data_IF_918429942874
#
_entry.id   IF_918429942874
#
_cell.length_a   1.000
_cell.length_b   1.000
_cell.length_c   1.000
_cell.angle_alpha   90.00
_cell.angle_beta   90.00
_cell.angle_gamma   90.00
#
_symmetry.space_group_name_H-M   'P 1'
#
loop_
_entity.id
_entity.type
_entity.pdbx_description
1 polymer ?
#
# COMPACT_ATOMS: atom_id res chain seq x y z
N UNK A 1 -7.63 14.64 -17.57
CA UNK A 1 -8.30 13.06 -17.97
C UNK A 1 -7.67 12.05 -17.47
N UNK A 2 -7.96 10.92 -17.36
CA UNK A 2 -6.87 9.81 -16.88
C UNK A 2 -7.21 8.92 -18.42
N UNK A 3 -5.67 8.39 -18.36
CA UNK A 3 -5.13 7.59 -20.12
C UNK A 3 -4.86 6.24 -19.52
N UNK A 4 -5.47 5.36 -20.05
CA UNK A 4 -5.11 3.91 -19.60
C UNK A 4 -5.14 2.99 -21.13
N UNK A 5 -3.93 1.79 -21.01
CA UNK A 5 -4.01 1.18 -22.39
C UNK A 5 -5.29 0.91 -23.04
N UNK A 6 -4.59 0.65 -24.37
CA UNK A 6 -6.18 0.32 -25.37
C UNK A 6 -7.02 -0.60 -24.49
N UNK A 7 -8.08 -0.80 -25.14
CA UNK A 7 -8.88 -1.71 -25.13
C UNK A 7 -9.53 -1.76 -23.13
N UNK A 8 -9.04 -1.38 -22.53
CA UNK A 8 -9.37 -0.67 -20.86
C UNK A 8 -10.23 0.81 -21.21
N UNK A 9 -10.75 0.57 -19.98
CA UNK A 9 -11.91 1.67 -19.92
C UNK A 9 -11.65 1.85 -18.13
N UNK A 10 -11.52 3.73 -17.93
CA UNK A 10 -11.60 3.86 -16.27
C UNK A 10 -13.14 4.61 -16.21
N UNK A 11 -13.36 4.28 -15.12
CA UNK A 11 -15.04 5.27 -14.98
C UNK A 11 -14.74 5.66 -13.31
N UNK A 12 -15.50 6.82 -12.86
CA UNK A 12 -15.74 6.83 -11.10
C UNK A 12 -16.63 5.88 -10.64
N UNK A 13 -15.53 4.85 -9.71
CA UNK A 13 -16.73 3.44 -9.27
C UNK A 13 -17.66 4.39 -7.99
N UNK A 14 -17.07 5.65 -7.03
CA UNK A 14 -17.73 5.82 -6.06
C UNK A 14 -17.21 7.64 -6.12
N UNK A 15 -17.85 8.51 -5.69
CA UNK A 15 -17.56 10.10 -5.65
C UNK A 15 -17.84 10.32 -4.35
N UNK A 16 -17.07 11.25 -3.69
CA UNK A 16 -17.27 11.78 -2.34
C UNK A 16 -16.99 10.96 -1.30
N UNK A 17 -16.17 10.50 -1.24
CA UNK A 17 -15.62 9.21 -0.43
C UNK A 17 -13.94 9.96 0.13
N UNK A 18 -14.51 10.96 0.88
CA UNK A 18 -13.05 11.92 1.30
C UNK A 18 -12.35 11.31 1.93
N UNK A 19 -11.07 11.82 1.05
CA UNK A 19 -9.56 11.41 1.89
C UNK A 19 -9.38 9.81 2.42
N UNK A 20 -10.08 9.30 0.99
CA UNK A 20 -10.22 7.59 0.96
C UNK A 20 -8.63 7.01 0.58
N UNK A 21 -8.00 6.20 1.70
CA UNK A 21 -7.30 5.46 1.48
C UNK A 21 -6.63 3.96 0.79
N UNK A 22 -7.18 3.56 1.68
CA UNK A 22 -7.29 1.85 1.37
C UNK A 22 -8.78 1.20 1.10
N UNK A 23 -8.50 0.04 0.50
CA UNK A 23 -9.90 -0.93 -0.27
C UNK A 23 -9.61 -2.41 0.45
N UNK A 24 -10.69 -2.77 0.62
CA UNK A 24 -11.02 -4.05 0.61
C UNK A 24 -12.49 -4.70 0.29
N UNK A 25 -12.25 -5.88 -0.31
CA UNK A 25 -13.31 -6.58 -0.44
C UNK A 25 -13.69 -6.74 0.86
N UNK A 26 -14.92 -7.12 0.95
CA UNK A 26 -15.42 -7.69 2.04
C UNK A 26 -16.68 -8.98 1.45
N UNK A 27 -17.60 -9.18 2.44
CA UNK A 27 -18.47 -10.54 2.13
C UNK A 27 -19.61 -10.04 0.54
N UNK A 28 -19.54 -10.87 -0.15
CA UNK A 28 -20.27 -10.93 -1.69
C UNK A 28 -19.54 -9.99 -2.74
N UNK A 29 -18.50 -10.02 -2.23
CA UNK A 29 -17.53 -8.44 -2.99
C UNK A 29 -18.04 -7.45 -2.90
N UNK A 30 -18.40 -6.88 -1.82
CA UNK A 30 -18.90 -5.44 -1.36
C UNK A 30 -17.53 -4.72 -1.42
N UNK A 31 -17.35 -3.39 -1.37
CA UNK A 31 -15.88 -2.87 -1.55
C UNK A 31 -16.31 -1.79 -0.42
N UNK A 32 -15.28 -2.15 1.02
CA UNK A 32 -14.94 -1.08 1.75
C UNK A 32 -13.54 -0.17 1.53
N UNK A 33 -14.21 0.98 2.53
CA UNK A 33 -13.18 1.81 2.28
C UNK A 33 -12.49 2.69 3.86
N UNK A 34 -11.07 2.73 3.73
CA UNK A 34 -10.95 3.42 4.91
C UNK A 34 -10.60 5.20 4.66
N UNK A 35 -11.12 5.61 5.58
CA UNK A 35 -10.70 7.46 5.29
C UNK A 35 -10.09 8.00 6.85
N UNK A 36 -8.62 8.10 6.43
CA UNK A 36 -8.19 8.28 7.76
C UNK A 36 -8.01 9.52 8.47
N UNK A 37 -7.86 10.53 7.57
CA UNK A 37 -7.88 11.74 7.97
C UNK A 37 -9.85 12.00 8.91
N UNK A 38 -11.10 11.29 8.06
CA UNK A 38 -12.15 11.34 9.04
C UNK A 38 -12.18 10.25 10.37
N UNK A 39 -11.52 9.40 10.49
CA UNK A 39 -11.86 8.76 11.28
C UNK A 39 -12.80 7.53 10.73
N UNK A 40 -12.99 7.34 9.67
CA UNK A 40 -13.98 6.62 9.57
C UNK A 40 -13.44 4.89 8.68
N UNK A 41 -14.37 3.67 8.47
CA UNK A 41 -14.44 2.82 8.01
C UNK A 41 -15.64 2.95 6.45
N UNK A 42 -15.83 3.08 5.86
CA UNK A 42 -17.15 3.23 5.15
C UNK A 42 -17.18 1.93 4.22
N UNK A 43 -18.80 1.58 3.91
CA UNK A 43 -19.01 0.58 2.60
C UNK A 43 -19.53 1.40 1.90
N UNK A 44 -18.72 0.45 0.40
CA UNK A 44 -19.67 1.57 -0.97
C UNK A 44 -20.54 0.12 -1.20
N UNK A 45 -22.02 0.77 -1.74
CA UNK A 45 -23.33 0.10 -1.91
C UNK A 45 -23.42 0.26 -3.84
N UNK A 46 -23.15 -0.69 -4.03
CA UNK A 46 -23.60 -0.76 -5.55
C UNK A 46 -24.43 -1.60 -5.75
N UNK A 47 -25.82 -1.18 -5.37
CA UNK A 47 -26.82 -1.46 -5.34
C UNK A 47 -27.68 -2.53 -6.88
N UNK A 48 -27.04 -2.19 -7.58
CA UNK A 48 -28.22 -2.68 -9.16
C UNK A 48 -26.61 -3.17 -10.00
N UNK A 49 -25.37 -3.27 -9.50
CA UNK A 49 -24.20 -3.76 -10.48
C UNK A 49 -23.66 -2.87 -11.54
N UNK A 50 -24.25 -2.26 -11.54
CA UNK A 50 -23.49 -1.68 -13.03
C UNK A 50 -21.91 -1.23 -13.02
N UNK A 51 -21.39 -1.39 -11.34
CA UNK A 51 -20.27 -0.95 -11.19
C UNK A 51 -19.90 0.20 -10.89
N UNK A 52 -21.31 0.98 -10.25
CA UNK A 52 -20.75 2.45 -9.53
C UNK A 52 -21.76 2.27 -8.58
N UNK A 53 -21.17 2.84 -7.49
CA UNK A 53 -21.42 2.51 -6.16
C UNK A 53 -22.81 3.60 -5.91
N UNK A 54 -23.79 4.01 -5.35
CA UNK A 54 -24.92 4.78 -5.40
C UNK A 54 -24.85 5.19 -3.70
N UNK A 55 -24.34 4.64 -3.12
CA UNK A 55 -23.97 5.39 -1.77
C UNK A 55 -22.95 4.71 -0.86
N UNK A 56 -22.10 5.93 0.09
CA UNK A 56 -21.58 5.38 0.97
C UNK A 56 -21.40 5.59 2.57
N UNK A 57 -21.54 4.11 3.01
CA UNK A 57 -22.45 4.21 4.45
C UNK A 57 -21.30 3.72 5.62
N UNK A 58 -21.24 4.93 6.36
CA UNK A 58 -20.29 4.70 7.87
C UNK A 58 -20.58 3.51 8.05
N UNK A 59 -19.10 2.62 8.36
CA UNK A 59 -19.30 1.51 9.20
C UNK A 59 -18.62 1.39 10.34
N UNK A 60 -17.71 2.09 10.39
CA UNK A 60 -16.97 2.58 11.84
C UNK A 60 -16.74 4.38 11.98
N UNK A 61 -16.68 4.64 13.06
CA UNK A 61 -16.30 6.13 13.38
C UNK A 61 -16.06 6.73 14.56
N UNK A 62 -14.58 7.29 14.43
CA UNK A 62 -14.59 7.83 15.78
C UNK A 62 -13.00 7.14 15.66
N UNK A 63 -12.24 6.67 14.50
CA UNK A 63 -11.41 5.82 14.62
C UNK A 63 -9.58 6.70 14.38
N UNK A 64 -9.04 6.11 15.13
CA UNK A 64 -7.68 7.01 15.29
C UNK A 64 -6.81 6.84 14.25
N UNK A 65 -6.56 7.67 12.56
CA UNK A 65 -6.16 7.50 11.54
C UNK A 65 -6.10 6.30 11.12
N UNK A 66 -7.45 5.21 10.63
CA UNK A 66 -7.65 4.49 10.30
C UNK A 66 -6.86 3.99 8.79
N UNK A 67 -6.36 2.67 8.59
CA UNK A 67 -5.51 3.21 7.37
C UNK A 67 -5.67 1.16 6.38
N UNK A 68 -4.58 0.08 6.88
CA UNK A 68 -4.45 -0.91 6.50
C UNK A 68 -5.96 -1.56 6.74
N UNK A 69 -6.73 -2.52 5.47
CA UNK A 69 -8.16 -2.90 5.83
C UNK A 69 -7.68 -4.11 5.00
N UNK A 70 -8.52 -4.96 5.70
CA UNK A 70 -8.94 -6.38 5.07
C UNK A 70 -9.73 -7.38 5.73
N UNK A 71 -10.59 -7.96 4.64
CA UNK A 71 -10.98 -9.04 5.39
C UNK A 71 -10.60 -10.58 5.42
N UNK A 72 -10.74 -10.73 6.20
CA UNK A 72 -10.99 -13.18 6.54
C UNK A 72 -12.28 -13.49 6.76
N UNK A 73 -12.53 -14.53 5.54
CA UNK A 73 -14.09 -14.48 5.88
C UNK A 73 -14.90 -13.74 6.14
N UNK A 74 -15.75 -12.82 6.54
CA UNK A 74 -16.60 -12.39 7.01
C UNK A 74 -16.26 -11.64 8.01
N UNK A 75 -15.41 -11.78 8.77
CA UNK A 75 -14.43 -10.84 9.79
C UNK A 75 -13.59 -9.69 9.22
N UNK A 76 -13.91 -8.55 9.66
CA UNK A 76 -13.42 -7.21 9.03
C UNK A 76 -11.99 -6.78 10.29
N UNK A 77 -11.15 -7.00 9.40
CA UNK A 77 -9.77 -6.07 10.16
C UNK A 77 -8.89 -4.95 9.66
N UNK A 78 -8.99 -4.23 10.28
CA UNK A 78 -8.65 -3.13 9.95
C UNK A 78 -7.16 -2.19 11.19
N UNK A 79 -6.87 -1.18 10.79
CA UNK A 79 -5.36 -0.77 11.84
C UNK A 79 -5.77 0.53 12.12
N UNK A 80 -5.92 1.36 13.40
CA UNK A 80 -5.66 2.73 13.71
C UNK A 80 -4.05 2.82 13.71
N UNK A 81 -4.09 3.93 13.95
CA UNK A 81 -1.96 4.13 13.94
C UNK A 81 -1.42 3.31 15.34
N UNK A 82 -2.08 2.90 16.18
CA UNK A 82 -1.40 1.93 17.23
C UNK A 82 -1.95 0.74 17.66
N UNK A 83 -2.73 0.26 16.65
CA UNK A 83 -3.89 -1.44 16.87
C UNK A 83 -4.05 -1.85 15.67
N UNK A 84 -4.19 -2.58 15.75
CA UNK A 84 -4.85 -3.62 14.93
C UNK A 84 -6.02 -4.33 15.30
N UNK A 85 -7.07 -4.04 15.25
CA UNK A 85 -8.26 -4.52 15.48
C UNK A 85 -9.16 -5.51 14.94
N UNK A 86 -10.02 -5.95 14.67
CA UNK A 86 -11.38 -7.19 14.26
C UNK A 86 -12.76 -6.72 14.73
N UNK A 87 -13.31 -6.64 13.30
CA UNK A 87 -14.94 -6.82 14.48
C UNK A 87 -15.71 -7.61 13.04
N UNK A 88 -15.95 -8.26 14.11
CA UNK A 88 -16.75 -9.80 14.07
C UNK A 88 -18.24 -9.54 13.43
N UNK A 89 -18.69 -10.35 12.35
CA UNK A 89 -20.02 -10.32 11.83
C UNK A 89 -21.03 -10.27 12.74
N UNK A 90 -21.63 -9.23 12.62
CA UNK A 90 -23.63 -8.93 13.89
C UNK A 90 -22.68 -8.19 15.43
N UNK A 91 -21.10 -8.61 15.66
CA UNK A 91 -20.35 -7.51 16.59
C UNK A 91 -21.10 -6.03 16.53
N UNK A 92 -21.30 -5.38 17.75
CA UNK A 92 -21.57 -4.19 17.87
C UNK A 92 -20.43 -3.33 18.14
N UNK A 93 -19.21 -3.48 18.25
CA UNK A 93 -18.25 -2.88 18.57
C UNK A 93 -16.38 -3.65 18.35
N UNK A 94 -15.49 -3.50 17.70
CA UNK A 94 -14.08 -3.81 17.37
C UNK A 94 -13.58 -4.92 18.19
N UNK A 95 -12.50 -5.37 18.61
CA UNK A 95 -12.00 -6.25 19.44
C UNK A 95 -10.14 -5.79 19.13
N UNK A 96 -9.52 -5.23 19.89
CA UNK A 96 -8.15 -5.41 19.93
C UNK A 96 -7.12 -6.26 19.71
N UNK A 97 -7.15 -6.70 18.57
CA UNK A 97 -6.20 -7.81 17.90
C UNK A 97 -4.50 -7.24 18.08
N UNK A 98 -3.90 -6.58 17.91
CA UNK A 98 -2.77 -5.83 18.20
C UNK A 98 -2.49 -4.93 18.83
N UNK A 99 -1.78 -4.36 19.86
CA UNK A 99 -2.10 -2.69 20.55
C UNK A 99 -0.30 -3.07 20.68
N UNK A 100 -0.49 -1.75 21.04
CA UNK A 100 1.25 -0.72 21.33
C UNK A 100 1.47 -0.66 20.28
N UNK A 101 1.35 -0.74 18.76
CA UNK A 101 2.40 -0.28 17.82
C UNK A 101 2.40 1.06 18.20
N UNK A 102 3.51 1.74 17.31
CA UNK A 102 4.25 2.50 17.82
C UNK A 102 3.51 4.09 16.99
N UNK A 103 3.34 5.07 17.77
CA UNK A 103 2.60 6.61 17.11
C UNK A 103 3.70 7.70 17.03
N UNK A 104 3.30 8.65 15.71
CA UNK A 104 3.97 9.50 15.40
C UNK A 104 4.61 9.23 13.86
N UNK A 105 5.89 10.05 13.81
CA UNK A 105 6.25 10.16 11.95
C UNK A 105 5.00 9.37 10.83
N UNK A 106 5.79 8.40 10.51
CA UNK A 106 4.61 7.71 9.39
C UNK A 106 3.22 7.14 10.45
N UNK A 107 2.22 7.73 10.08
CA UNK A 107 1.61 6.60 10.86
C UNK A 107 0.71 5.77 10.76
N UNK A 108 0.76 5.11 9.00
CA UNK A 108 -0.19 4.65 8.72
C UNK A 108 0.55 2.76 8.79
N UNK A 109 -0.49 2.17 9.40
CA UNK A 109 -0.15 0.65 9.92
C UNK A 109 -0.94 -0.46 8.64
N UNK A 110 -0.13 -0.34 7.50
CA UNK A 110 -1.00 -1.39 6.74
C UNK A 110 -0.21 -3.31 7.20
N UNK A 111 -1.40 -3.96 6.66
CA UNK A 111 -1.34 -5.21 7.02
C UNK A 111 -1.62 -6.47 6.19
N UNK A 112 -1.10 -7.30 6.38
CA UNK A 112 -1.38 -8.54 5.07
C UNK A 112 -1.25 -10.06 5.83
N UNK A 113 -2.21 -10.56 5.48
CA UNK A 113 -2.30 -12.26 5.76
C UNK A 113 -1.62 -12.97 5.39
N UNK A 114 -0.32 -13.56 5.65
CA UNK A 114 0.41 -14.83 5.08
C UNK A 114 -0.38 -15.90 4.91
N UNK A 115 -0.01 -16.50 3.91
CA UNK A 115 -0.10 -18.41 3.28
C UNK A 115 0.13 -19.16 4.70
N UNK A 116 0.74 -18.82 5.44
CA UNK A 116 1.66 -19.35 6.39
C UNK A 116 0.25 -19.35 7.77
N UNK A 117 -0.72 -18.58 7.84
CA UNK A 117 -1.73 -18.13 8.65
C UNK A 117 -1.57 -17.42 9.62
N UNK A 118 -0.60 -16.21 9.49
CA UNK A 118 0.06 -15.39 10.37
C UNK A 118 -0.08 -13.54 9.66
N UNK A 119 -0.52 -13.05 11.01
CA UNK A 119 -0.75 -11.46 10.14
C UNK A 119 1.01 -10.92 10.30
N UNK A 120 0.69 -9.97 9.07
CA UNK A 120 2.32 -9.34 8.86
C UNK A 120 1.66 -7.99 9.24
N UNK A 121 2.10 -7.04 9.59
CA UNK A 121 2.01 -5.50 10.06
C UNK A 121 3.14 -4.35 9.78
N UNK A 122 3.25 -3.80 8.44
CA UNK A 122 4.36 -2.74 8.70
C UNK A 122 3.86 -1.67 9.69
N UNK A 123 5.14 -1.12 10.12
CA UNK A 123 4.76 0.28 10.30
C UNK A 123 6.26 1.11 10.09
N UNK A 124 6.08 2.64 9.30
CA UNK A 124 6.84 2.97 8.76
C UNK A 124 8.01 4.01 9.88
N UNK A 125 9.37 4.34 9.67
CA UNK A 125 9.98 5.80 10.43
C UNK A 125 9.38 6.41 11.21
N UNK A 126 10.00 6.53 12.68
CA UNK A 126 9.20 8.23 13.36
C UNK A 126 10.06 9.14 12.66
N UNK A 127 11.05 9.31 11.91
CA UNK A 127 11.68 10.43 11.07
C UNK A 127 12.19 9.99 10.11
N UNK A 128 12.68 10.96 9.02
CA UNK A 128 13.23 11.11 7.82
C UNK A 128 14.13 10.05 7.14
N UNK A 129 15.59 10.59 8.69
CA UNK A 129 16.70 9.52 8.59
C UNK A 129 17.16 9.87 10.15
N UNK A 130 17.06 8.67 10.77
CA UNK A 130 17.88 8.63 12.54
C UNK A 130 17.28 7.32 12.53
N UNK A 131 18.37 6.59 13.56
CA UNK A 131 18.41 5.39 14.47
C UNK A 131 16.93 5.50 15.13
N UNK A 132 16.12 4.15 14.85
CA UNK A 132 14.75 4.48 16.14
C UNK A 132 15.49 3.90 17.41
N UNK A 133 14.39 4.03 18.22
CA UNK A 133 14.71 3.94 19.83
C UNK A 133 14.39 1.99 19.74
N UNK A 134 15.58 1.93 20.64
CA UNK A 134 15.30 0.37 21.14
C UNK A 134 13.86 0.22 21.16
N UNK A 135 13.07 0.98 22.08
CA UNK A 135 12.13 0.98 22.77
C UNK A 135 10.54 0.57 21.48
N UNK A 136 11.48 1.08 20.37
CA UNK A 136 10.74 1.39 19.64
C UNK A 136 11.04 0.16 18.35
N UNK A 137 11.47 -0.49 18.18
CA UNK A 137 11.93 -1.63 17.37
C UNK A 137 10.70 -2.29 16.29
N UNK A 138 9.54 -1.84 16.59
CA UNK A 138 8.84 -2.03 15.00
C UNK A 138 8.81 -0.92 13.83
N UNK A 139 9.44 -0.04 14.08
CA UNK A 139 9.63 1.04 13.30
C UNK A 139 10.39 0.39 12.48
N UNK A 140 10.52 1.33 10.84
CA UNK A 140 10.69 0.79 9.69
C UNK A 140 10.92 -0.48 9.64
N UNK A 141 9.62 -1.22 9.78
CA UNK A 141 10.08 -2.97 9.81
C UNK A 141 8.20 -3.73 9.53
N UNK A 142 8.59 -4.59 9.68
CA UNK A 142 7.55 -5.79 9.27
C UNK A 142 7.78 -6.33 10.09
N UNK A 143 6.56 -6.59 11.12
CA UNK A 143 6.55 -7.30 11.97
C UNK A 143 5.21 -8.60 11.88
N UNK A 144 5.67 -9.58 12.47
CA UNK A 144 4.64 -10.90 12.05
C UNK A 144 3.89 -11.06 13.34
N UNK A 145 2.95 -11.45 13.29
CA UNK A 145 1.83 -12.17 14.96
C UNK A 145 1.37 -13.64 14.21
N UNK A 146 1.20 -14.19 15.70
CA UNK A 146 -0.13 -14.80 15.47
C UNK A 146 -1.75 -14.01 14.83
N UNK A 147 -2.68 -14.51 14.72
CA UNK A 147 -4.19 -14.15 14.39
C UNK A 147 -4.54 -13.36 15.65
N UNK A 148 -4.32 -14.10 16.83
CA UNK A 148 -4.96 -13.64 18.00
C UNK A 148 -3.60 -12.02 18.49
N UNK A 149 -2.62 -12.01 17.66
CA UNK A 149 -2.15 -10.91 18.06
C UNK A 149 -0.86 -11.35 18.72
N UNK A 150 -0.60 -12.68 19.41
CA UNK A 150 0.30 -12.87 20.49
C UNK A 150 1.77 -13.41 19.25
N UNK A 151 3.06 -13.60 20.11
CA UNK A 151 4.15 -14.23 19.50
C UNK A 151 4.85 -13.04 18.10
N UNK A 152 4.47 -11.64 18.55
CA UNK A 152 5.18 -10.47 17.73
C UNK A 152 6.73 -10.43 17.64
N UNK A 153 7.03 -10.27 16.82
CA UNK A 153 8.54 -10.55 16.19
C UNK A 153 9.32 -9.66 14.93
N UNK A 154 10.13 -9.26 14.81
CA UNK A 154 10.42 -8.58 13.82
C UNK A 154 10.53 -9.33 12.43
N UNK A 155 10.42 -9.46 11.31
CA UNK A 155 10.05 -10.23 10.33
C UNK A 155 11.18 -9.75 9.22
N UNK A 156 10.94 -8.36 9.26
CA UNK A 156 11.99 -7.97 8.17
C UNK A 156 12.27 -6.53 8.90
N UNK A 157 13.04 -5.90 8.31
CA UNK A 157 13.68 -4.26 9.06
C UNK A 157 14.59 -3.52 8.36
N UNK A 158 14.55 -2.29 8.51
CA UNK A 158 15.57 -1.40 7.71
C UNK A 158 14.73 -1.38 5.95
N UNK A 159 13.16 -0.98 6.58
CA UNK A 159 12.17 -0.39 5.36
C UNK A 159 11.61 0.82 5.75
N UNK A 160 12.38 2.07 5.53
CA UNK A 160 11.87 3.08 6.07
C UNK A 160 10.52 3.41 5.95
N UNK A 161 9.57 3.35 5.12
CA UNK A 161 8.06 3.18 4.97
C UNK A 161 7.63 2.29 3.78
N UNK A 162 7.33 1.22 4.12
CA UNK A 162 6.71 0.16 3.62
C UNK A 162 5.12 0.16 3.81
N UNK A 163 4.52 1.05 2.88
CA UNK A 163 3.12 0.94 2.72
C UNK A 163 2.04 -0.26 2.16
N UNK A 164 2.90 -0.86 0.89
CA UNK A 164 2.24 -1.39 0.01
C UNK A 164 2.42 -2.74 0.54
N UNK A 165 1.40 -3.97 0.91
CA UNK A 165 2.11 -5.38 1.19
C UNK A 165 1.18 -5.90 0.82
N UNK A 166 1.97 -6.92 -0.52
CA UNK A 166 0.85 -8.37 -1.42
C UNK A 166 1.78 -9.60 -1.26
N UNK A 167 0.87 -10.84 -0.64
CA UNK A 167 1.26 -12.17 -1.35
C UNK A 167 1.06 -12.44 -2.14
N UNK A 168 2.13 -12.86 -3.50
CA UNK A 168 1.73 -13.52 -4.61
C UNK A 168 1.51 -15.03 -4.14
N UNK A 169 0.38 -15.08 -4.49
CA UNK A 169 -0.60 -16.47 -3.78
C UNK A 169 -0.30 -17.35 -5.02
N UNK A 170 0.49 -17.11 -6.08
CA UNK A 170 1.28 -18.17 -6.95
C UNK A 170 2.66 -18.95 -6.34
N UNK A 171 3.36 -18.12 -5.90
CA UNK A 171 4.83 -18.22 -5.33
C UNK A 171 4.71 -18.23 -3.46
N UNK A 172 4.32 -17.63 -2.96
CA UNK A 172 4.10 -17.55 -1.38
C UNK A 172 5.28 -16.27 -1.24
N UNK A 173 5.39 -15.63 -2.13
CA UNK A 173 6.60 -14.44 -1.68
C UNK A 173 6.07 -13.26 -0.86
N UNK A 174 6.33 -12.52 0.03
CA UNK A 174 5.86 -11.46 0.52
C UNK A 174 6.80 -10.34 -0.16
N UNK A 175 5.95 -9.34 -1.21
CA UNK A 175 5.96 -8.16 -1.43
C UNK A 175 6.10 -6.89 -0.90
N UNK A 176 6.57 -6.12 -0.67
CA UNK A 176 6.48 -4.50 -0.31
C UNK A 176 6.89 -3.46 -1.24
N UNK A 177 6.56 -2.22 -1.24
CA UNK A 177 7.12 -1.22 -1.72
C UNK A 177 7.83 -0.19 0.06
N UNK A 178 8.51 0.86 -1.01
CA UNK A 178 9.25 1.56 0.15
C UNK A 178 9.05 2.80 -0.29
N UNK A 179 9.04 3.62 0.60
CA UNK A 179 9.13 5.41 0.22
C UNK A 179 10.56 5.79 0.95
N UNK A 180 11.75 5.89 0.27
CA UNK A 180 12.93 5.91 0.54
C UNK A 180 13.21 7.59 1.40
N UNK A 181 13.87 8.12 1.76
CA UNK A 181 14.28 9.36 2.61
C UNK A 181 14.40 10.62 1.45
N UNK A 182 13.89 11.48 2.09
CA UNK A 182 13.58 12.80 1.72
C UNK A 182 15.16 14.14 1.74
N UNK A 183 15.34 14.81 1.01
CA UNK A 183 16.41 15.64 1.10
C UNK A 183 17.52 15.23 0.42
N UNK A 184 17.62 14.43 -0.07
CA UNK A 184 18.94 13.95 -0.76
C UNK A 184 19.20 14.03 -1.93
N UNK A 185 18.06 14.13 -2.93
CA UNK A 185 18.37 14.66 -4.45
C UNK A 185 17.64 14.57 -5.06
N UNK A 186 17.26 14.99 -6.40
CA UNK A 186 16.06 15.03 -7.42
C UNK A 186 15.59 13.43 -7.71
N UNK A 187 17.10 12.88 -8.09
CA UNK A 187 16.62 11.96 -8.75
C UNK A 187 17.24 10.52 -7.21
N UNK A 188 17.41 10.52 -6.49
CA UNK A 188 17.77 10.15 -5.29
C UNK A 188 17.56 10.07 -3.82
N UNK A 189 17.14 9.37 -3.41
CA UNK A 189 17.22 7.05 -3.95
C UNK A 189 16.15 7.02 -4.45
N UNK A 190 16.20 6.27 -5.08
CA UNK A 190 15.05 5.47 -6.06
C UNK A 190 13.76 5.11 -5.08
N UNK A 191 12.69 4.83 -4.87
CA UNK A 191 11.92 4.32 -4.45
C UNK A 191 12.05 2.32 -4.79
N UNK A 192 11.72 1.51 -4.08
CA UNK A 192 11.84 0.20 -4.57
C UNK A 192 10.91 -0.88 -4.19
N UNK A 193 10.65 -1.82 -4.52
CA UNK A 193 10.21 -2.87 -4.36
C UNK A 193 10.65 -3.95 -4.16
N UNK A 194 10.68 -4.30 -2.70
CA UNK A 194 11.18 -5.41 -2.24
C UNK A 194 10.32 -6.80 -2.03
N UNK A 195 11.07 -8.03 -2.08
CA UNK A 195 10.38 -9.34 -1.62
C UNK A 195 11.13 -9.77 -0.70
N UNK A 196 10.68 -9.56 0.35
CA UNK A 196 10.76 -9.36 1.42
C UNK A 196 11.39 -10.79 2.52
N UNK A 197 12.18 -11.38 3.28
CA UNK A 197 12.64 -12.56 3.67
C UNK A 197 12.90 -12.39 5.32
N UNK A 198 12.22 -13.19 5.98
CA UNK A 198 12.97 -13.39 7.54
C UNK A 198 13.94 -13.13 7.88
N UNK A 199 14.06 -12.08 8.77
CA UNK A 199 15.57 -11.68 9.18
C UNK A 199 16.13 -10.68 8.70
N UNK A 200 15.80 -10.54 7.51
CA UNK A 200 16.80 -9.38 6.46
C UNK A 200 16.56 -7.99 6.81
N UNK A 201 18.02 -7.32 6.07
CA UNK A 201 17.77 -5.91 6.57
C UNK A 201 18.03 -5.33 5.30
N UNK A 202 17.28 -4.34 5.11
CA UNK A 202 16.70 -3.53 3.46
C UNK A 202 16.95 -1.84 3.91
N UNK A 203 18.36 -1.85 4.77
CA UNK A 203 19.03 -0.82 4.24
C UNK A 203 18.81 0.60 5.38
N UNK A 204 17.51 0.77 5.27
CA UNK A 204 16.99 1.69 6.13
C UNK A 204 17.88 1.83 7.68
N UNK A 205 18.25 3.02 9.08
CA UNK A 205 18.47 4.23 8.10
C UNK A 205 20.29 4.53 7.29
N UNK A 206 20.92 3.46 7.77
CA UNK A 206 22.03 3.86 7.18
C UNK A 206 22.75 3.86 5.89
N UNK A 207 21.45 3.24 4.97
CA UNK A 207 22.12 2.49 3.53
C UNK A 207 20.34 2.90 2.56
N UNK A 208 20.49 3.14 1.65
CA UNK A 208 19.62 3.01 1.11
C UNK A 208 19.59 2.38 -0.52
N UNK A 209 20.78 1.76 -0.52
CA UNK A 209 20.58 0.44 -1.49
C UNK A 209 22.46 -0.69 -1.00
N UNK A 210 22.11 -1.47 -1.58
CA UNK A 210 23.63 -2.66 -1.75
C UNK A 210 24.78 -1.40 -2.02
N UNK A 211 25.40 -1.24 -0.98
CA UNK A 211 27.12 -0.26 -1.60
C UNK A 211 26.85 1.21 -1.13
N UNK A 212 25.54 1.84 -1.00
CA UNK A 212 25.22 3.03 -1.18
C UNK A 212 25.01 3.10 0.15
N UNK A 213 25.99 4.18 1.05
CA UNK A 213 25.04 5.23 2.45
C UNK A 213 24.53 6.31 1.93
N UNK A 214 23.66 6.36 3.11
CA UNK A 214 23.46 7.75 3.33
C UNK A 214 24.20 8.87 3.64
N UNK A 215 25.10 8.69 3.29
CA UNK A 215 26.78 9.50 3.46
C UNK A 215 26.52 10.61 4.05
N UNK A 216 25.28 11.66 4.12
CA UNK A 216 25.34 12.80 4.61
C UNK A 216 25.38 12.32 6.09
N UNK A 217 24.66 11.40 6.68
CA UNK A 217 24.29 11.16 8.00
C UNK A 217 25.38 9.97 8.49
N UNK A 218 25.48 9.23 8.10
CA UNK A 218 26.18 7.75 7.86
C UNK A 218 27.45 7.51 7.10
N UNK A 219 28.25 8.77 6.83
CA UNK A 219 29.26 8.30 6.19
C UNK A 219 29.83 6.98 5.93
N UNK A 220 30.21 5.93 7.07
CA UNK A 220 31.30 5.18 7.35
C UNK A 220 30.22 3.91 7.86
N UNK A 221 28.79 3.74 7.27
CA UNK A 221 28.19 3.02 7.39
C UNK A 221 28.71 1.62 5.65
N UNK A 222 28.56 0.61 7.01
CA UNK A 222 28.78 -0.94 6.15
C UNK A 222 27.75 -1.35 4.90
N UNK A 223 27.17 -0.87 3.93
CA UNK A 223 25.88 -1.30 3.02
C UNK A 223 26.19 -2.52 2.66
N UNK A 224 27.13 -3.45 2.75
CA UNK A 224 27.37 -4.58 2.07
C UNK A 224 26.29 -5.79 2.31
N UNK A 225 25.61 -5.79 3.76
CA UNK A 225 24.42 -6.62 4.17
C UNK A 225 23.31 -6.00 4.17
N UNK A 226 23.19 -5.13 3.38
CA UNK A 226 21.60 -4.54 2.24
C UNK A 226 21.35 -6.21 1.58
N UNK A 227 19.92 -6.44 1.73
CA UNK A 227 19.19 -7.29 0.88
C UNK A 227 18.68 -6.25 -0.75
N UNK A 228 19.22 -6.79 -1.36
CA UNK A 228 18.99 -5.93 -2.67
C UNK A 228 17.26 -6.35 -2.92
N UNK A 229 16.97 -4.67 -3.46
CA UNK A 229 15.55 -4.76 -4.07
C UNK A 229 15.19 -5.24 -5.37
N UNK A 230 13.76 -6.33 -5.25
CA UNK A 230 13.62 -6.84 -6.66
C UNK A 230 13.48 -5.79 -7.66
N UNK A 231 12.96 -4.44 -7.38
CA UNK A 231 13.13 -3.30 -8.49
C UNK A 231 12.87 -2.52 -8.12
N UNK A 232 14.02 -1.42 -8.51
CA UNK A 232 13.84 0.09 -8.19
C UNK A 232 13.02 0.90 -9.34
N UNK A 233 12.64 2.26 -8.75
CA UNK A 233 11.37 3.00 -9.75
C UNK A 233 12.03 4.46 -9.22
N UNK A 234 11.67 5.45 -9.83
CA UNK A 234 12.26 6.49 -10.03
C UNK A 234 11.44 7.48 -8.69
N UNK A 235 12.74 7.93 -7.97
CA UNK A 235 13.02 8.80 -6.70
C UNK A 235 11.47 9.72 -6.44
N UNK A 236 11.14 9.75 -5.62
CA UNK A 236 10.25 10.47 -4.58
C UNK A 236 8.55 9.83 -5.61
N UNK A 237 8.50 9.08 -5.88
CA UNK A 237 7.26 8.40 -6.91
C UNK A 237 6.17 8.12 -5.67
N UNK A 238 6.77 7.83 -4.65
CA UNK A 238 5.56 7.64 -3.19
C UNK A 238 4.90 6.34 -3.60
N UNK A 239 5.35 5.51 -3.63
CA UNK A 239 4.04 4.03 -3.79
C UNK A 239 3.74 3.90 -2.21
N UNK A 240 2.56 4.08 -2.35
CA UNK A 240 1.60 3.22 -1.34
C UNK A 240 0.76 1.75 -1.48
N UNK A 241 0.21 1.88 -2.79
CA UNK A 241 -0.96 0.42 -3.11
C UNK A 241 0.22 -0.75 -3.30
N UNK A 242 -0.17 -1.26 -3.35
CA UNK A 242 -0.04 -2.70 -3.81
C UNK A 242 -0.90 -4.34 -3.87
N UNK A 243 -1.05 -4.54 -4.77
CA UNK A 243 -1.76 -5.63 -5.60
C UNK A 243 -1.51 -6.84 -6.55
N UNK A 244 -1.65 -7.95 -6.43
CA UNK A 244 -1.63 -8.91 -7.65
C UNK A 244 -2.67 -8.87 -8.19
N UNK A 245 -2.73 -8.85 -9.60
CA UNK A 245 -3.87 -8.98 -10.37
C UNK A 245 -4.33 -10.58 -10.50
N UNK A 246 -5.47 -11.10 -9.86
CA UNK A 246 -5.68 -12.32 -9.61
C UNK A 246 -7.05 -12.46 -10.07
N UNK A 247 -7.41 -11.58 -10.99
CA UNK A 247 -8.96 -11.40 -11.92
C UNK A 247 -8.58 -12.24 -13.30
N UNK A 248 -9.27 -12.44 -14.06
CA UNK A 248 -9.38 -13.01 -15.49
C UNK A 248 -9.80 -12.25 -16.33
N UNK A 249 -10.45 -10.83 -15.74
CA UNK A 249 -11.35 -10.18 -17.03
C UNK A 249 -10.42 -9.57 -17.96
N UNK A 250 -9.26 -8.63 -17.47
CA UNK A 250 -8.01 -8.50 -18.00
C UNK A 250 -7.44 -9.86 -19.14
N UNK A 251 -6.80 -8.89 -19.64
CA UNK A 251 -5.87 -9.90 -20.95
C UNK A 251 -5.25 -10.73 -20.16
N UNK A 252 -4.61 -12.09 -20.99
CA UNK A 252 -3.89 -12.88 -20.25
C UNK A 252 -1.87 -12.90 -19.64
N UNK A 253 -2.01 -11.52 -20.65
CA UNK A 253 -0.45 -10.96 -20.09
C UNK A 253 -0.58 -10.60 -18.89
N UNK A 254 -1.68 -9.48 -18.10
CA UNK A 254 -1.55 -9.48 -16.96
C UNK A 254 -1.69 -9.67 -15.94
N UNK A 255 -2.56 -11.36 -16.29
CA UNK A 255 -2.42 -12.40 -15.17
C UNK A 255 -1.22 -12.90 -14.29
N UNK A 256 -1.61 -12.74 -12.54
CA UNK A 256 -0.12 -12.62 -12.19
C UNK A 256 0.44 -11.54 -12.08
N UNK A 257 0.51 -10.63 -12.62
CA UNK A 257 0.98 -9.35 -12.74
C UNK A 257 0.52 -8.54 -11.46
N UNK A 258 1.53 -7.79 -10.82
CA UNK A 258 0.63 -6.84 -9.84
C UNK A 258 0.90 -5.22 -10.71
N UNK A 259 -0.11 -4.40 -9.59
CA UNK A 259 0.01 -2.62 -9.94
C UNK A 259 0.41 -2.23 -8.84
N UNK A 260 0.84 -1.34 -8.45
CA UNK A 260 1.36 -0.33 -7.72
C UNK A 260 0.90 1.24 -7.48
N UNK A 261 0.57 1.51 -6.81
CA UNK A 261 0.53 3.35 -7.07
C UNK A 261 1.49 3.91 -6.56
N UNK A 262 1.78 4.96 -7.43
CA UNK A 262 2.79 6.18 -6.93
C UNK A 262 1.74 7.64 -7.21
N UNK A 263 1.95 7.54 -5.47
CA UNK A 263 0.96 8.65 -4.83
C UNK A 263 1.73 9.95 -5.77
N UNK A 264 2.94 9.67 -5.78
CA UNK A 264 3.24 11.66 -6.44
C UNK A 264 3.97 11.81 -5.57
N UNK A 265 5.31 12.70 -5.79
CA UNK A 265 6.58 13.57 -5.14
C UNK A 265 5.90 14.71 -4.43
N UNK A 266 6.36 14.68 -3.62
CA UNK A 266 6.30 16.68 -3.02
C UNK A 266 7.84 16.79 -2.82
N UNK A 267 9.06 16.02 -2.85
CA UNK A 267 10.55 16.13 -2.21
C UNK A 267 11.43 16.44 -3.94
N UNK A 268 11.07 17.06 -5.01
CA UNK A 268 11.85 16.80 -6.21
C UNK A 268 11.24 18.08 -6.91
N UNK A 269 11.83 18.90 -7.59
CA UNK A 269 11.62 19.83 -8.20
C UNK A 269 10.91 19.97 -9.60
N UNK A 270 10.96 18.93 -10.06
CA UNK A 270 10.01 18.41 -11.44
C UNK A 270 9.33 17.11 -10.62
N UNK A 271 8.25 17.29 -10.37
CA UNK A 271 6.87 16.65 -10.23
C UNK A 271 7.02 15.22 -11.17
N UNK A 272 6.71 14.12 -9.87
CA UNK A 272 6.79 12.84 -10.60
C UNK A 272 5.80 11.83 -9.76
N UNK A 273 5.35 10.52 -10.50
CA UNK A 273 4.37 9.47 -9.83
C UNK A 273 3.02 10.28 -10.37
N UNK A 274 1.87 10.04 -9.30
CA UNK A 274 0.83 10.71 -9.46
C UNK A 274 0.18 9.15 -10.60
N UNK A 275 0.43 7.92 -10.29
CA UNK A 275 0.11 7.39 -11.65
C UNK A 275 -0.22 5.78 -11.00
N UNK A 276 -0.64 5.12 -11.61
CA UNK A 276 -1.15 3.51 -11.67
C UNK A 276 0.17 2.11 -12.36
N UNK A 277 1.04 2.02 -12.19
CA UNK A 277 2.35 1.03 -12.76
C UNK A 277 1.45 -0.08 -12.58
N UNK A 278 1.81 -1.17 -13.77
CA UNK A 278 1.45 -2.35 -14.23
C UNK A 278 3.38 -2.67 -13.59
N UNK A 279 3.41 -3.90 -12.35
CA UNK A 279 4.77 -4.19 -12.61
C UNK A 279 4.60 -5.48 -13.12
N UNK A 280 5.18 -5.48 -14.24
CA UNK A 280 5.22 -6.74 -14.86
C UNK A 280 6.43 -7.89 -14.25
N UNK A 281 5.41 -9.16 -14.19
CA UNK A 281 6.21 -10.67 -13.52
C UNK A 281 6.22 -11.32 -14.16
N UNK A 282 7.45 -12.12 -14.39
CA UNK A 282 7.59 -13.05 -15.46
C UNK A 282 8.56 -14.28 -14.53
N UNK A 283 8.36 -15.20 -14.53
CA UNK A 283 9.04 -16.61 -13.82
C UNK A 283 9.18 -16.17 -12.47
N UNK A 284 7.88 -15.26 -11.69
CA UNK A 284 8.14 -15.26 -10.17
C UNK A 284 8.33 -13.81 -9.50
N UNK A 285 9.32 -12.94 -10.91
CA UNK A 285 9.65 -12.06 -10.64
C UNK A 285 9.31 -10.83 -11.12
N UNK A 286 9.32 -9.38 -10.65
CA UNK A 286 9.44 -8.02 -11.30
C UNK A 286 10.24 -7.92 -12.14
N UNK A 287 10.21 -7.95 -13.55
CA UNK A 287 10.66 -7.33 -14.69
C UNK A 287 11.08 -5.98 -14.83
N UNK A 288 9.51 -4.87 -15.10
CA UNK A 288 9.32 -4.01 -15.12
C UNK A 288 8.36 -2.98 -14.60
N UNK A 289 8.58 -1.71 -14.60
CA UNK A 289 7.50 -1.10 -14.04
C UNK A 289 6.53 -0.12 -15.12
N UNK A 290 5.88 -0.65 -15.61
CA UNK A 290 4.72 -0.03 -16.97
C UNK A 290 3.93 1.11 -16.47
N UNK A 291 4.04 2.38 -16.67
CA UNK A 291 2.80 3.09 -16.84
C UNK A 291 1.66 2.07 -17.21
N UNK A 292 0.43 2.86 -16.06
CA UNK A 292 -1.07 2.14 -16.31
C UNK A 292 -2.39 2.84 -16.29
N UNK A 293 -2.12 3.20 -15.39
CA UNK A 293 -3.29 4.71 -15.45
C UNK A 293 -2.25 6.01 -15.38
N UNK A 294 -2.74 6.79 -15.62
CA UNK A 294 -1.53 8.17 -15.89
C UNK A 294 -2.76 9.49 -16.20
N UNK A 295 -2.00 10.59 -15.78
CA UNK A 295 -3.54 11.90 -16.05
C UNK A 295 -3.45 12.55 -15.00
N UNK A 296 -3.29 11.98 -13.63
CA UNK A 296 -3.70 12.65 -12.60
C UNK A 296 -2.82 14.26 -12.08
N UNK A 297 -1.72 13.68 -12.88
CA UNK A 297 -0.76 15.10 -12.93
C UNK A 297 -0.41 15.60 -13.94
N UNK A 298 -0.45 17.38 -14.06
CA UNK A 298 -0.85 17.98 -15.64
C UNK A 298 1.10 18.19 -15.44
N UNK A 299 0.88 18.87 -17.10
CA UNK A 299 2.68 18.96 -17.29
C UNK A 299 2.73 20.45 -16.75
N UNK A 300 1.86 21.19 -15.51
CA UNK A 300 2.53 22.15 -15.03
C UNK A 300 3.04 21.83 -13.46
N UNK A 301 2.64 20.53 -13.57
CA UNK A 301 3.34 19.84 -12.36
C UNK A 301 1.73 19.59 -11.11
N UNK A 302 0.83 20.37 -10.99
CA UNK A 302 -0.39 19.96 -10.34
C UNK A 302 -1.09 18.62 -10.29
N UNK A 303 -1.80 18.42 -9.18
CA UNK A 303 -2.30 17.17 -9.32
C UNK A 303 -4.08 17.48 -8.88
N UNK A 304 -4.76 16.73 -9.81
CA UNK A 304 -6.03 16.93 -9.36
C UNK A 304 -7.20 15.39 -8.59
N UNK A 305 -5.98 14.81 -8.85
CA UNK A 305 -5.20 13.30 -7.82
C UNK A 305 -4.52 12.79 -7.29
N UNK A 306 -4.62 11.62 -6.28
CA UNK A 306 -3.39 11.23 -6.48
C UNK A 306 -3.90 9.42 -5.35
N UNK A 307 -3.16 8.50 -6.62
CA UNK A 307 -4.02 7.22 -6.18
C UNK A 307 -3.08 6.63 -5.55
N UNK A 308 -3.58 5.86 -4.26
CA UNK A 308 -3.70 5.23 -2.84
C UNK A 308 -3.97 3.92 -2.70
N UNK A 309 -5.04 3.22 -2.34
CA UNK A 309 -5.08 2.00 -2.29
C UNK A 309 -5.53 1.11 -3.59
N UNK A 310 -5.29 -0.28 -4.01
CA UNK A 310 -5.63 -0.64 -5.43
C UNK A 310 -6.13 -2.26 -4.53
N UNK A 311 -7.64 -2.50 -5.10
CA UNK A 311 -7.74 -3.60 -5.22
C UNK A 311 -8.45 -4.19 -6.15
N UNK A 312 -8.49 -5.74 -6.66
CA UNK A 312 -9.18 -6.42 -7.75
C UNK A 312 -10.67 -6.75 -7.01
N UNK A 313 -11.68 -6.17 -7.75
CA UNK A 313 -13.37 -6.26 -7.64
C UNK A 313 -13.65 -7.52 -7.65
N UNK A 314 -14.51 -7.83 -7.46
CA UNK A 314 -15.22 -9.56 -7.73
C UNK A 314 -15.26 -9.94 -9.37
N UNK A 315 -15.70 -8.86 -10.07
CA UNK A 315 -16.04 -8.99 -11.50
C UNK A 315 -14.50 -8.88 -12.32
N UNK A 316 -13.06 -8.88 -11.52
CA UNK A 316 -12.24 -8.65 -12.36
C UNK A 316 -11.37 -7.37 -12.45
N UNK A 317 -12.44 -6.18 -12.06
CA UNK A 317 -11.88 -4.94 -12.43
C UNK A 317 -10.77 -4.75 -11.10
N UNK A 318 -10.55 -3.43 -11.96
CA UNK A 318 -9.20 -3.06 -10.91
C UNK A 318 -9.91 -1.65 -10.34
N UNK A 319 -10.34 -1.44 -8.50
CA UNK A 319 -10.55 -0.35 -7.95
C UNK A 319 -9.28 0.36 -7.31
N UNK A 320 -9.02 1.75 -7.61
CA UNK A 320 -7.74 2.89 -7.40
C UNK A 320 -8.59 3.63 -6.61
N UNK A 321 -8.04 4.07 -5.16
CA UNK A 321 -8.68 4.91 -4.40
C UNK A 321 -7.94 6.19 -4.79
N UNK A 322 -8.40 7.63 -4.65
CA UNK A 322 -7.53 8.62 -5.06
C UNK A 322 -8.42 9.77 -3.83
N UNK A 323 -6.85 9.84 -2.44
CA UNK A 323 -7.42 10.57 -1.62
C UNK A 323 -7.49 12.23 -1.47
N UNK A 324 -7.02 12.94 -2.93
CA UNK A 324 -7.14 14.01 -3.13
C UNK A 324 -8.08 14.54 -3.99
N UNK A 325 -8.47 13.24 -4.50
CA UNK A 325 -9.54 13.50 -6.15
C UNK A 325 -11.25 13.42 -5.34
N UNK A 326 -10.99 12.52 -3.68
CA UNK A 326 -12.07 11.93 -2.71
C UNK A 326 -13.25 11.29 -3.73
N UNK A 327 -12.52 10.04 -4.40
CA UNK A 327 -13.14 9.11 -5.34
C UNK A 327 -12.58 7.60 -5.39
N UNK A 328 -13.26 6.91 -5.89
CA UNK A 328 -12.47 5.59 -6.03
C UNK A 328 -12.67 5.30 -7.49
N UNK A 329 -11.44 5.06 -8.21
CA UNK A 329 -12.12 4.38 -9.77
C UNK A 329 -11.80 3.40 -10.48
N UNK A 330 -12.78 2.48 -11.54
CA UNK A 330 -12.54 1.74 -11.55
C UNK A 330 -11.88 1.05 -13.29
N UNK A 331 -11.33 0.72 -13.42
CA UNK A 331 -10.58 0.18 -14.24
C UNK A 331 -11.26 -1.25 -14.97
N UNK A 332 -11.94 -1.10 -15.95
CA UNK A 332 -11.89 -2.67 -16.57
C UNK A 332 -11.92 -2.81 -18.07
N UNK A 333 -11.92 -3.93 -18.12
CA UNK A 333 -11.44 -4.48 -19.64
C UNK A 333 -12.16 -5.09 -20.50
N UNK A 334 -12.89 -4.49 -22.10
CA UNK A 334 -13.54 -5.20 -22.69
C UNK A 334 -14.78 -4.00 -22.59
N UNK A 335 -15.90 -3.94 -23.35
CA UNK A 335 -17.13 -3.33 -23.11
C UNK A 335 -18.28 -4.63 -22.68
#
# INVERSE_FOLDING_TARGET
MLYVPVGFTVNIFASGVSGVRFLALGPGGTVYATQSGSGQIVRLVDANGDGTAESVVPVLTNLSDPSGIAFRGDTLYFSTETAVERLDPGAGAPVTVVAGLPAGGHSTRTFAFGPDNLLYVAAGSSCNVCIEATSDSMRAAVTRFNLDGSGGRIFARGLRNSVGLAFNAGTGEFWANNNDRDNFGDDIPPEHLNILKDGKWYGWPQCYLPGKPNSDVFPNADCSGVEPPALTVQAHSAPLGLTFYVGTKFPAEYQGDAFMTYHGSWNRSVPTGAKVVRIRVQSGRPTAALDFVTGWQLADGSRWGRPVGLVVAADGSLLIADDTGDRIWRVSYGK
#
